data_IF_189773933115
#
_entry.id   IF_189773933115
#
_cell.length_a   1.000
_cell.length_b   1.000
_cell.length_c   1.000
_cell.angle_alpha   90.00
_cell.angle_beta   90.00
_cell.angle_gamma   90.00
#
_symmetry.space_group_name_H-M   'P 1'
#
loop_
_entity.id
_entity.type
_entity.pdbx_description
1 polymer ?
#
# COMPACT_ATOMS: atom_id res chain seq x y z
N UNK A 1 14.97 0.67 3.37
CA UNK A 1 13.47 0.17 2.76
C UNK A 1 12.78 1.52 3.39
N UNK A 2 12.02 2.05 2.44
CA UNK A 2 11.20 2.83 2.33
C UNK A 2 9.96 1.94 3.52
N UNK A 3 9.65 2.51 4.28
CA UNK A 3 8.48 2.09 4.97
C UNK A 3 6.95 2.27 4.44
N UNK A 4 6.62 1.72 3.87
CA UNK A 4 5.21 1.71 2.55
C UNK A 4 4.13 1.94 3.61
N UNK A 5 3.64 2.82 3.92
CA UNK A 5 2.05 2.93 4.75
C UNK A 5 0.78 3.69 3.63
N UNK A 6 -0.26 2.08 3.82
CA UNK A 6 -1.32 2.29 3.18
C UNK A 6 -2.42 2.49 4.49
N UNK A 7 -3.56 2.77 4.00
CA UNK A 7 -4.84 2.54 4.48
C UNK A 7 -5.55 1.10 4.86
N UNK A 8 -5.21 0.67 6.23
CA UNK A 8 -5.94 -0.43 6.37
C UNK A 8 -7.41 -1.08 6.53
N UNK A 9 -8.30 -1.47 5.55
CA UNK A 9 -9.69 -1.52 6.11
C UNK A 9 -9.96 -2.00 6.56
N UNK A 10 -9.25 -2.84 7.39
CA UNK A 10 -9.45 -3.74 8.81
C UNK A 10 -9.10 -3.34 9.53
N UNK A 11 -8.39 -2.45 9.86
CA UNK A 11 -7.18 -1.47 11.03
C UNK A 11 -8.06 -0.35 10.85
N UNK A 12 -9.24 -0.36 11.80
CA UNK A 12 -10.64 0.58 11.79
C UNK A 12 -10.44 1.46 13.29
N UNK A 13 -10.23 2.61 13.48
CA UNK A 13 -10.48 3.71 14.57
C UNK A 13 -11.31 4.64 14.55
N UNK A 14 -13.00 4.94 15.39
CA UNK A 14 -13.89 5.19 14.70
C UNK A 14 -14.29 5.31 13.60
N UNK A 15 -14.70 3.92 12.70
CA UNK A 15 -14.92 3.73 11.82
C UNK A 15 -14.13 3.99 10.62
N UNK A 16 -13.34 4.61 10.94
CA UNK A 16 -11.91 5.34 9.91
C UNK A 16 -11.25 4.26 9.61
N UNK A 17 -10.63 4.10 8.18
CA UNK A 17 -9.70 3.45 8.08
C UNK A 17 -8.23 3.78 8.78
N UNK A 18 -7.11 3.30 9.43
CA UNK A 18 -5.91 3.83 9.74
C UNK A 18 -4.81 3.64 8.56
N UNK A 19 -4.15 4.50 8.68
CA UNK A 19 -2.61 4.55 8.28
C UNK A 19 -2.05 3.13 8.91
N UNK A 20 -1.61 2.04 8.18
CA UNK A 20 -1.28 0.66 9.02
C UNK A 20 0.45 0.81 8.16
N UNK A 21 1.52 0.11 8.42
CA UNK A 21 2.67 -0.14 7.78
C UNK A 21 2.57 -1.50 6.86
N UNK A 22 3.16 -1.19 5.74
CA UNK A 22 2.72 -2.76 4.91
C UNK A 22 4.00 -3.49 4.57
N UNK A 23 3.77 -4.67 5.36
CA UNK A 23 5.03 -5.79 5.38
C UNK A 23 4.50 -5.84 3.38
N UNK A 24 5.74 -6.50 3.15
CA UNK A 24 6.10 -6.98 1.92
C UNK A 24 5.29 -6.59 0.42
N UNK A 25 5.04 -4.88 0.54
CA UNK A 25 5.07 -4.75 -0.49
C UNK A 25 5.36 -4.93 -2.07
N UNK A 26 4.45 -4.80 -3.17
CA UNK A 26 5.21 -5.42 -3.93
C UNK A 26 4.12 -4.48 -4.65
N UNK A 27 5.15 -3.64 -5.79
CA UNK A 27 4.85 -2.50 -6.81
C UNK A 27 4.16 -3.41 -7.79
N UNK A 28 3.44 -2.77 -8.74
CA UNK A 28 2.37 -3.37 -10.16
C UNK A 28 2.35 -2.04 -10.89
N UNK A 29 2.55 -2.19 -11.77
CA UNK A 29 2.00 -0.91 -12.65
C UNK A 29 0.94 -1.87 -13.80
N UNK A 30 -0.23 -0.79 -13.64
CA UNK A 30 -1.32 -1.64 -14.34
C UNK A 30 -1.27 -1.30 -15.79
N UNK A 31 -1.71 -1.79 -16.95
CA UNK A 31 -1.92 -1.61 -18.22
C UNK A 31 -2.13 0.16 -19.38
N UNK A 32 -2.69 0.50 -17.90
CA UNK A 32 -3.37 2.53 -17.83
C UNK A 32 -2.25 3.02 -17.21
N UNK A 33 -1.24 2.54 -16.73
CA UNK A 33 -0.23 3.30 -16.36
C UNK A 33 0.31 3.55 -14.90
N UNK A 34 -0.60 3.00 -14.49
CA UNK A 34 -1.29 3.46 -12.78
C UNK A 34 -0.24 2.44 -11.76
N UNK A 35 0.12 2.74 -10.71
CA UNK A 35 1.19 2.28 -10.18
C UNK A 35 0.17 1.90 -8.77
N UNK A 36 0.47 0.77 -7.98
CA UNK A 36 -0.04 0.46 -6.98
C UNK A 36 0.97 -0.73 -6.17
N UNK A 37 0.86 -0.82 -5.33
CA UNK A 37 1.22 -1.53 -3.95
C UNK A 37 0.28 -1.92 -3.34
N UNK A 38 0.43 -3.68 -3.37
CA UNK A 38 0.04 -4.54 -3.05
C UNK A 38 0.85 -5.13 -1.72
N UNK A 39 0.41 -5.71 -0.39
CA UNK A 39 1.20 -5.94 0.42
C UNK A 39 0.04 -6.80 1.50
N UNK A 40 0.62 -6.67 3.12
CA UNK A 40 -0.08 -7.58 4.03
C UNK A 40 0.56 -6.15 5.22
N UNK A 41 -1.00 -6.12 5.85
CA UNK A 41 -1.02 -5.00 7.43
C UNK A 41 -0.24 -5.89 8.23
N UNK A 42 0.73 -4.85 8.63
CA UNK A 42 1.30 -5.09 10.00
C UNK A 42 0.72 -5.76 11.05
N UNK A 43 -0.26 -4.82 11.20
CA UNK A 43 -1.14 -4.71 12.67
C UNK A 43 -2.25 -6.12 12.34
N UNK A 44 -2.61 -6.15 11.41
CA UNK A 44 -3.56 -7.26 11.58
C UNK A 44 -3.68 -8.77 10.55
N UNK A 45 -2.64 -8.46 9.79
CA UNK A 45 -2.22 -9.03 8.58
C UNK A 45 -3.27 -8.90 7.04
N UNK A 46 -3.87 -8.31 7.18
CA UNK A 46 -5.03 -8.22 5.89
C UNK A 46 -4.62 -7.61 4.83
N UNK A 47 -4.78 -7.83 3.63
CA UNK A 47 -4.40 -7.80 2.34
C UNK A 47 -4.21 -5.87 2.65
N UNK A 48 -3.64 -5.52 2.27
CA UNK A 48 -3.43 -3.84 2.01
C UNK A 48 -2.94 -3.43 0.90
N UNK A 49 -4.47 -2.91 -0.34
CA UNK A 49 -3.59 -2.14 -1.47
C UNK A 49 -3.50 -0.34 -1.78
N UNK A 50 -2.39 0.16 -2.39
CA UNK A 50 -1.94 1.47 -2.11
C UNK A 50 -2.03 2.09 -3.65
N UNK A 51 -2.95 2.56 -4.46
CA UNK A 51 -2.62 3.85 -5.02
C UNK A 51 -1.69 4.69 -4.81
N UNK A 52 -0.38 4.26 -6.08
CA UNK A 52 0.67 5.52 -6.00
C UNK A 52 0.44 6.23 -7.38
N UNK A 53 0.87 7.37 -6.76
CA UNK A 53 1.92 8.40 -8.22
C UNK A 53 2.50 7.67 -8.66
N UNK A 54 2.56 8.09 -10.57
CA UNK A 54 3.50 7.56 -11.23
C UNK A 54 4.83 7.96 -10.74
N UNK A 55 5.27 9.14 -10.11
CA UNK A 55 6.60 9.31 -9.69
C UNK A 55 6.81 8.13 -8.32
N UNK A 56 5.94 8.57 -7.60
CA UNK A 56 6.69 6.97 -6.06
C UNK A 56 6.76 5.74 -6.62
N UNK A 57 5.71 5.08 -8.14
CA UNK A 57 5.84 3.93 -8.34
C UNK A 57 6.96 3.85 -9.10
N UNK A 58 7.32 4.33 -10.17
CA UNK A 58 8.11 4.39 -10.88
C UNK A 58 9.73 4.37 -9.56
N UNK A 59 9.74 5.29 -8.39
CA UNK A 59 10.80 5.04 -7.79
C UNK A 59 10.86 3.72 -6.74
N UNK A 60 9.90 3.09 -6.87
CA UNK A 60 9.75 1.89 -5.97
C UNK A 60 10.05 0.84 -6.48
N UNK A 61 10.14 0.48 -7.83
CA UNK A 61 10.37 -0.33 -8.98
C UNK A 61 11.26 -0.52 -9.49
N UNK A 62 12.49 0.50 -8.60
CA UNK A 62 13.74 0.36 -8.93
C UNK A 62 14.36 -0.43 -8.28
#
# INVERSE_FOLDING_TARGET
>A
MQELKALCMKCRTDNKPTMQVMNNPVVTKNDKGRYSAKGQCSACGGNMFKFMSATDGEAMMK
#
